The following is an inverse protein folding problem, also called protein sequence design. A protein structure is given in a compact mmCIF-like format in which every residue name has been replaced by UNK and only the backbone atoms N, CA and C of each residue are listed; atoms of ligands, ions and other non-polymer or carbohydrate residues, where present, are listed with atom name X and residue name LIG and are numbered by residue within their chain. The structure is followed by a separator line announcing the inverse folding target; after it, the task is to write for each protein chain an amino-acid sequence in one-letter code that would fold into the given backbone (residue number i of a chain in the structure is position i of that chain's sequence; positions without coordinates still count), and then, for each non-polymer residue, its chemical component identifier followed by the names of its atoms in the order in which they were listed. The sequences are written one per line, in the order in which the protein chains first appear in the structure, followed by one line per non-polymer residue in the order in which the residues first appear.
data_IF_143904921896
#
_entry.id   IF_143904921896
#
_cell.length_a   1.000
_cell.length_b   1.000
_cell.length_c   1.000
_cell.angle_alpha   90.00
_cell.angle_beta   90.00
_cell.angle_gamma   90.00
#
_symmetry.space_group_name_H-M   'P 1'
#
loop_
_entity.id
_entity.type
_entity.pdbx_description
1 polymer ?
#
# COMPACT_ATOMS: atom_id res chain seq x y z
N UNK A 1 21.20 -20.20 24.31
CA UNK A 1 20.71 -18.81 24.40
C UNK A 1 19.51 -18.78 23.89
N UNK A 2 18.33 -17.97 23.92
CA UNK A 2 16.96 -18.37 22.55
C UNK A 2 16.67 -16.85 22.73
N UNK A 3 15.85 -16.00 21.25
CA UNK A 3 15.30 -14.95 21.21
C UNK A 3 13.83 -15.77 20.37
N UNK A 4 12.74 -15.11 20.82
CA UNK A 4 11.55 -15.07 20.25
C UNK A 4 10.85 -13.94 20.16
N UNK A 5 10.46 -13.66 18.66
CA UNK A 5 9.79 -12.44 18.10
C UNK A 5 8.51 -12.84 17.73
N UNK A 6 7.64 -12.28 17.86
CA UNK A 6 5.85 -11.98 17.50
C UNK A 6 5.29 -11.04 17.27
N UNK A 7 4.75 -11.06 16.60
CA UNK A 7 3.26 -10.48 16.08
C UNK A 7 1.79 -9.98 16.28
N UNK A 8 1.34 -9.51 16.79
CA UNK A 8 -0.17 -9.58 17.16
C UNK A 8 -0.17 -11.13 18.36
N UNK A 9 0.31 -10.58 19.51
CA UNK A 9 0.58 -11.89 20.41
C UNK A 9 -0.64 -11.58 21.45
N UNK A 10 -1.46 -12.91 21.67
CA UNK A 10 -2.83 -12.93 22.47
C UNK A 10 -1.93 -12.42 24.15
N UNK A 11 -3.34 -11.64 24.85
CA UNK A 11 -2.95 -11.58 25.96
C UNK A 11 -2.15 -12.78 27.40
N UNK A 12 -2.87 -13.83 26.95
CA UNK A 12 -2.74 -15.01 27.47
C UNK A 12 -1.22 -15.74 27.30
N UNK A 13 -0.89 -15.89 25.82
CA UNK A 13 0.21 -15.79 25.35
C UNK A 13 1.06 -15.19 25.68
N UNK A 14 1.36 -14.56 26.24
CA UNK A 14 2.56 -12.55 26.25
C UNK A 14 2.82 -13.24 27.71
N UNK A 15 1.96 -13.62 28.80
CA UNK A 15 1.37 -14.31 29.90
C UNK A 15 1.84 -15.45 29.99
N UNK A 16 2.16 -16.37 29.19
CA UNK A 16 2.55 -17.65 29.64
C UNK A 16 4.41 -17.65 28.80
N UNK A 17 4.69 -16.89 28.22
CA UNK A 17 6.01 -16.96 27.87
C UNK A 17 6.91 -16.18 28.75
N UNK A 18 5.91 -15.09 29.23
CA UNK A 18 6.64 -14.35 30.51
C UNK A 18 6.99 -15.17 31.95
N UNK A 19 6.48 -16.57 32.13
CA UNK A 19 6.98 -17.30 33.18
C UNK A 19 8.42 -17.91 32.48
N UNK A 20 8.79 -18.04 31.10
CA UNK A 20 10.31 -18.84 31.05
C UNK A 20 11.02 -17.99 30.37
N UNK A 21 10.90 -16.67 29.79
CA UNK A 21 11.50 -15.51 28.99
C UNK A 21 11.25 -14.13 29.34
N UNK A 22 12.42 -13.70 29.62
CA UNK A 22 12.04 -11.94 29.59
C UNK A 22 11.75 -10.98 28.64
N UNK A 23 10.69 -10.45 28.40
CA UNK A 23 10.40 -9.10 27.54
C UNK A 23 11.14 -8.22 27.55
N UNK A 24 12.11 -8.03 26.61
CA UNK A 24 12.66 -6.91 26.46
C UNK A 24 12.34 -5.54 25.61
N UNK A 25 11.51 -5.45 24.85
CA UNK A 25 10.60 -4.85 23.84
C UNK A 25 9.35 -5.84 23.92
N UNK A 26 8.25 -5.27 22.93
CA UNK A 26 7.19 -5.17 22.88
C UNK A 26 7.69 -6.54 21.48
N UNK A 27 6.88 -7.86 21.93
CA UNK A 27 6.81 -9.12 21.38
C UNK A 27 8.23 -9.56 21.11
N UNK A 28 8.92 -9.19 21.95
CA UNK A 28 10.80 -9.59 21.91
C UNK A 28 11.18 -10.19 23.43
N UNK A 29 11.48 -11.64 23.37
CA UNK A 29 11.38 -12.67 24.39
C UNK A 29 12.72 -13.03 24.36
N UNK A 30 13.42 -12.68 25.73
CA UNK A 30 15.15 -13.74 25.24
C UNK A 30 15.04 -14.23 26.55
N UNK A 31 16.08 -14.98 26.33
CA UNK A 31 16.32 -15.69 27.68
C UNK A 31 17.00 -17.29 27.06
N UNK A 32 17.55 -18.33 28.50
CA UNK A 32 18.10 -19.62 27.94
C UNK A 32 17.23 -20.99 28.84
N UNK A 33 17.12 -21.73 27.42
CA UNK A 33 16.30 -22.73 27.59
C UNK A 33 17.14 -24.36 27.41
N UNK A 34 16.74 -25.36 27.69
CA UNK A 34 17.24 -26.69 27.49
C UNK A 34 16.14 -26.79 26.33
N UNK A 35 16.84 -27.57 25.49
CA UNK A 35 16.24 -28.51 23.93
C UNK A 35 14.94 -28.64 24.49
N UNK A 36 14.92 -29.23 25.39
CA UNK A 36 13.12 -29.75 25.63
C UNK A 36 12.22 -28.97 26.15
N UNK A 37 12.40 -27.78 26.82
CA UNK A 37 11.63 -26.68 27.61
C UNK A 37 11.29 -25.88 26.11
N UNK A 38 12.71 -25.93 25.62
CA UNK A 38 12.29 -24.96 23.81
C UNK A 38 11.72 -25.77 23.08
N UNK A 39 11.37 -26.64 22.84
CA UNK A 39 10.70 -27.59 21.88
C UNK A 39 8.95 -27.41 22.44
N UNK A 40 8.87 -27.63 23.44
CA UNK A 40 7.48 -27.43 23.99
C UNK A 40 7.44 -25.90 23.95
N UNK A 41 7.53 -25.08 24.42
CA UNK A 41 7.59 -23.40 24.27
C UNK A 41 7.29 -23.19 22.73
N UNK A 42 8.19 -23.90 21.89
CA UNK A 42 7.53 -23.36 20.34
C UNK A 42 6.25 -23.83 19.93
N UNK A 43 5.90 -25.03 20.12
CA UNK A 43 4.42 -25.78 20.40
C UNK A 43 3.48 -24.87 20.59
N UNK A 44 3.68 -24.57 21.81
CA UNK A 44 2.68 -23.72 22.59
C UNK A 44 2.56 -22.11 21.31
N UNK A 45 3.97 -22.04 21.32
CA UNK A 45 3.33 -20.51 20.25
C UNK A 45 2.91 -20.93 19.21
N UNK A 46 3.24 -22.44 18.39
CA UNK A 46 2.20 -22.27 16.94
C UNK A 46 0.80 -22.39 17.70
N UNK A 47 0.62 -23.29 18.17
CA UNK A 47 -1.01 -23.62 18.84
C UNK A 47 -1.55 -22.36 19.61
N UNK A 48 -1.08 -21.38 19.72
CA UNK A 48 -1.78 -20.21 20.34
C UNK A 48 -1.56 -18.64 19.79
N UNK A 49 -1.34 -18.74 18.39
CA UNK A 49 -1.03 -17.76 17.94
C UNK A 49 -1.89 -17.42 16.43
N UNK A 50 -3.17 -17.24 16.11
CA UNK A 50 -3.81 -17.73 15.13
C UNK A 50 -3.82 -16.71 13.70
N UNK A 51 -3.27 -15.15 14.37
CA UNK A 51 -2.92 -14.31 12.80
C UNK A 51 -1.59 -13.61 13.54
N UNK A 52 -0.74 -13.81 14.63
CA UNK A 52 0.32 -13.31 14.78
C UNK A 52 1.65 -14.08 13.91
N UNK A 53 2.45 -13.40 13.70
CA UNK A 53 4.15 -14.18 13.44
C UNK A 53 4.77 -14.17 14.34
N UNK A 54 5.25 -15.64 14.38
CA UNK A 54 6.75 -16.03 15.34
C UNK A 54 7.79 -16.02 15.12
N UNK A 55 8.93 -15.90 15.35
CA UNK A 55 10.59 -16.50 14.50
C UNK A 55 10.39 -16.32 16.37
N UNK A 56 11.58 -17.75 16.53
CA UNK A 56 12.62 -18.15 17.55
C UNK A 56 13.78 -18.75 16.82
N UNK A 57 14.77 -18.49 17.60
CA UNK A 57 16.34 -18.08 17.13
C UNK A 57 16.86 -18.43 18.34
N UNK A 58 18.08 -19.75 18.32
CA UNK A 58 18.69 -20.47 19.98
C UNK A 58 20.01 -20.76 18.87
N UNK A 59 20.83 -20.65 20.25
CA UNK A 59 22.33 -21.37 19.69
C UNK A 59 21.66 -23.00 19.71
N UNK A 60 22.75 -22.93 18.56
CA UNK A 60 22.84 -24.76 18.22
C UNK A 60 24.45 -24.97 18.22
N UNK A 61 24.56 -26.36 17.94
CA UNK A 61 26.08 -26.66 17.34
C UNK A 61 26.44 -27.44 16.15
N UNK A 62 26.04 -26.38 15.46
CA UNK A 62 26.30 -25.99 13.86
C UNK A 62 27.21 -24.88 13.87
N UNK A 63 27.81 -24.62 12.25
CA UNK A 63 28.99 -23.98 11.91
C UNK A 63 28.60 -22.52 12.17
N UNK A 64 27.35 -22.04 12.02
CA UNK A 64 26.58 -20.65 12.36
C UNK A 64 26.28 -20.28 14.00
N UNK A 65 26.37 -21.44 14.86
CA UNK A 65 26.40 -21.20 16.17
C UNK A 65 25.29 -20.97 16.55
N UNK A 66 23.49 -21.42 15.58
CA UNK A 66 22.67 -21.06 16.17
C UNK A 66 21.69 -21.98 14.86
N UNK A 67 20.24 -21.59 15.51
CA UNK A 67 19.04 -21.70 14.54
C UNK A 67 17.97 -21.24 14.67
N UNK A 68 17.06 -21.47 13.57
CA UNK A 68 15.66 -20.60 13.95
C UNK A 68 14.70 -21.40 13.27
N UNK A 69 13.36 -20.98 13.95
CA UNK A 69 11.89 -21.58 13.31
C UNK A 69 11.31 -20.29 13.29
N UNK A 70 10.68 -20.57 12.26
CA UNK A 70 9.62 -19.00 12.00
C UNK A 70 7.97 -19.93 12.31
N UNK A 71 6.81 -19.18 12.35
CA UNK A 71 5.66 -19.92 12.20
C UNK A 71 4.44 -18.98 11.61
N UNK A 72 3.85 -18.71 10.63
CA UNK A 72 3.12 -18.03 9.83
C UNK A 72 3.71 -16.36 9.10
N UNK A 73 4.76 -17.06 8.77
CA UNK A 73 5.61 -16.00 8.11
C UNK A 73 5.82 -16.34 6.71
N UNK A 74 5.81 -15.46 5.82
CA UNK A 74 6.75 -15.92 4.36
C UNK A 74 8.06 -16.67 4.05
N UNK A 75 8.95 -16.38 4.62
CA UNK A 75 10.32 -16.37 4.99
C UNK A 75 10.21 -17.85 5.35
N UNK A 76 10.76 -18.76 4.42
CA UNK A 76 11.52 -19.80 4.87
C UNK A 76 12.89 -20.08 5.46
N UNK A 77 13.07 -20.85 6.20
CA UNK A 77 14.58 -21.59 6.22
C UNK A 77 14.67 -22.78 5.42
N UNK A 78 15.78 -22.71 4.74
CA UNK A 78 16.31 -23.62 3.44
C UNK A 78 18.13 -23.73 3.90
N UNK A 79 18.04 -25.06 3.41
CA UNK A 79 19.26 -25.43 3.73
C UNK A 79 20.30 -25.09 2.22
N UNK A 80 21.47 -24.49 2.68
CA UNK A 80 22.03 -24.52 1.31
C UNK A 80 23.55 -24.54 1.54
N UNK A 81 23.80 -25.88 1.46
CA UNK A 81 25.49 -26.19 1.39
C UNK A 81 25.99 -26.84 3.22
N UNK A 82 24.78 -27.11 4.43
CA UNK A 82 25.06 -27.51 5.46
C UNK A 82 24.49 -26.02 6.08
N UNK A 83 24.58 -24.40 5.15
CA UNK A 83 24.00 -23.33 6.32
C UNK A 83 22.31 -23.27 5.86
N UNK A 84 21.87 -22.83 7.21
CA UNK A 84 20.66 -22.46 7.29
C UNK A 84 20.10 -21.07 6.92
N UNK A 85 19.85 -20.89 5.67
CA UNK A 85 19.67 -19.51 5.37
C UNK A 85 17.79 -18.79 5.21
N UNK A 86 17.62 -17.97 5.03
CA UNK A 86 15.78 -17.61 5.42
C UNK A 86 15.76 -17.14 3.80
N UNK A 87 15.28 -17.92 2.98
CA UNK A 87 14.67 -17.71 2.27
C UNK A 87 13.73 -16.97 2.11
N UNK A 88 14.04 -15.24 1.78
CA UNK A 88 12.75 -14.32 1.32
C UNK A 88 11.93 -14.93 -0.05
N UNK A 89 10.82 -15.15 -0.04
CA UNK A 89 10.37 -15.67 -1.17
C UNK A 89 10.58 -14.55 -2.83
N UNK A 90 11.56 -15.30 -3.42
CA UNK A 90 11.97 -14.65 -4.60
C UNK A 90 10.30 -14.41 -5.60
N UNK A 91 10.47 -13.00 -6.03
CA UNK A 91 9.62 -13.00 -7.37
C UNK A 91 9.76 -13.95 -8.50
N UNK A 92 9.31 -14.77 -9.13
CA UNK A 92 9.38 -15.24 -10.12
C UNK A 92 10.24 -16.66 -10.34
N UNK A 93 9.18 -17.62 -10.35
CA UNK A 93 9.43 -19.12 -11.44
C UNK A 93 10.70 -19.86 -11.65
N UNK A 94 10.83 -21.23 -10.86
CA UNK A 94 11.40 -22.77 -12.06
C UNK A 94 10.27 -23.72 -11.47
N UNK A 95 10.20 -24.50 -12.13
CA UNK A 95 9.20 -25.79 -11.80
C UNK A 95 10.40 -26.78 -11.41
N UNK A 96 9.87 -27.78 -11.18
CA UNK A 96 10.26 -29.31 -11.24
C UNK A 96 8.77 -30.25 -11.25
N UNK A 97 8.56 -30.97 -12.31
CA UNK A 97 7.72 -32.04 -12.77
C UNK A 97 7.12 -32.76 -12.26
N UNK A 98 5.91 -32.79 -11.83
CA UNK A 98 5.19 -34.47 -12.45
C UNK A 98 4.20 -34.14 -12.95
N UNK A 99 3.50 -35.15 -13.98
CA UNK A 99 2.70 -35.04 -15.16
C UNK A 99 1.33 -35.96 -14.07
N UNK A 100 0.39 -35.00 -14.56
CA UNK A 100 -1.47 -35.57 -14.93
C UNK A 100 -1.51 -34.99 -16.46
N UNK A 101 -2.40 -35.53 -16.76
CA UNK A 101 -2.86 -35.02 -18.13
C UNK A 101 -4.13 -34.18 -18.17
N UNK A 102 -3.84 -32.79 -17.47
CA UNK A 102 -5.11 -31.84 -17.61
C UNK A 102 -5.58 -31.08 -19.43
N UNK A 103 -6.61 -31.53 -19.68
CA UNK A 103 -6.97 -30.91 -20.86
C UNK A 103 -6.80 -28.68 -21.05
N UNK A 104 -6.22 -29.28 -22.06
CA UNK A 104 -6.19 -27.25 -22.73
C UNK A 104 -6.57 -26.41 -22.43
N UNK A 105 -8.09 -26.71 -22.17
CA UNK A 105 -9.42 -25.18 -21.33
C UNK A 105 -8.96 -25.36 -20.00
N UNK A 106 -8.52 -26.74 -19.12
CA UNK A 106 -8.07 -26.32 -17.99
C UNK A 106 -6.18 -25.83 -17.47
N UNK A 107 -5.61 -25.43 -18.68
CA UNK A 107 -4.52 -25.32 -18.84
C UNK A 107 -4.54 -23.24 -19.06
N UNK A 108 -5.70 -23.19 -20.24
CA UNK A 108 -6.04 -22.11 -20.29
C UNK A 108 -6.77 -21.40 -19.19
N UNK A 109 -7.60 -21.50 -18.40
CA UNK A 109 -7.93 -21.36 -17.09
C UNK A 109 -7.32 -21.00 -16.18
N UNK A 110 -6.20 -22.08 -16.13
CA UNK A 110 -5.10 -21.99 -15.14
C UNK A 110 -4.16 -20.32 -15.22
N UNK A 111 -4.01 -20.65 -16.77
CA UNK A 111 -3.07 -19.55 -17.28
C UNK A 111 -3.22 -18.03 -17.00
N UNK A 112 -5.38 -18.05 -17.43
CA UNK A 112 -6.01 -16.62 -17.24
C UNK A 112 -5.99 -16.30 -15.37
N UNK A 113 -6.31 -17.08 -14.37
CA UNK A 113 -6.25 -17.52 -13.15
C UNK A 113 -4.23 -17.06 -12.76
N UNK A 114 -3.69 -17.43 -13.27
CA UNK A 114 -2.50 -17.16 -12.89
C UNK A 114 -1.51 -15.50 -12.83
N UNK A 115 -1.99 -15.05 -14.62
CA UNK A 115 -1.89 -13.57 -14.91
C UNK A 115 -3.40 -12.87 -13.75
N UNK A 116 -4.52 -13.56 -13.71
CA UNK A 116 -5.21 -12.31 -12.46
C UNK A 116 -4.91 -12.78 -10.55
N UNK A 117 -4.13 -13.59 -11.02
CA UNK A 117 -3.51 -13.34 -9.46
C UNK A 117 -1.90 -13.00 -8.95
N UNK A 118 -1.25 -12.52 -10.36
CA UNK A 118 -0.08 -11.79 -10.53
C UNK A 118 -0.04 -10.64 -10.53
N UNK A 119 -1.47 -10.08 -11.35
CA UNK A 119 -1.86 -8.88 -11.65
C UNK A 119 -2.38 -7.89 -10.33
N UNK A 120 -3.21 -8.99 -9.28
CA UNK A 120 -3.79 -8.98 -7.89
C UNK A 120 -2.61 -8.82 -6.75
N UNK A 121 -1.45 -9.47 -7.02
CA UNK A 121 -0.19 -9.26 -6.35
C UNK A 121 0.42 -8.25 -6.75
N UNK A 122 0.44 -7.72 -8.25
CA UNK A 122 1.39 -6.27 -8.81
C UNK A 122 0.45 -5.37 -8.14
N UNK A 123 -0.72 -5.45 -8.10
CA UNK A 123 -1.58 -4.60 -7.27
C UNK A 123 -1.18 -4.14 -5.41
N UNK A 124 -0.83 -5.19 -4.85
CA UNK A 124 -0.19 -5.51 -3.85
C UNK A 124 1.21 -3.98 -3.40
N UNK A 125 2.19 -4.15 -4.68
CA UNK A 125 3.25 -4.25 -4.87
C UNK A 125 3.62 -2.80 -4.70
N UNK A 126 2.66 -1.93 -5.07
CA UNK A 126 2.35 -0.23 -5.58
C UNK A 126 2.22 0.75 -4.41
N UNK A 127 2.21 1.87 -5.09
CA UNK A 127 1.24 2.84 -4.15
C UNK A 127 0.50 3.40 -5.48
N UNK A 128 -0.67 4.20 -4.96
CA UNK A 128 -1.51 4.83 -5.85
C UNK A 128 -1.59 6.69 -5.43
N UNK A 129 -0.71 7.24 -6.54
CA UNK A 129 -1.37 8.46 -6.52
C UNK A 129 -2.62 8.72 -7.21
N UNK A 130 -3.19 10.20 -6.14
CA UNK A 130 -4.19 10.40 -6.46
C UNK A 130 -4.88 11.65 -6.24
N UNK A 131 -5.74 12.40 -6.91
CA UNK A 131 -6.00 13.79 -7.12
C UNK A 131 -7.44 14.42 -7.28
N UNK A 132 -8.40 15.46 -6.94
CA UNK A 132 -9.54 15.65 -7.04
C UNK A 132 -9.66 17.02 -7.91
N UNK A 133 -10.65 17.07 -8.50
CA UNK A 133 -10.93 18.62 -8.64
C UNK A 133 -12.88 18.85 -8.27
N UNK A 134 -12.77 19.80 -7.92
CA UNK A 134 -13.71 20.46 -7.10
C UNK A 134 -14.73 21.38 -6.96
N UNK A 135 -16.04 21.89 -7.21
CA UNK A 135 -16.76 23.07 -7.10
C UNK A 135 -16.24 23.94 -6.33
N UNK A 136 -15.72 23.95 -5.21
CA UNK A 136 -14.60 24.80 -4.09
C UNK A 136 -14.25 24.16 -3.06
N UNK A 137 -13.70 24.80 -2.14
CA UNK A 137 -12.96 24.39 -1.11
C UNK A 137 -13.35 23.38 0.56
N UNK A 138 -14.58 23.81 0.53
CA UNK A 138 -15.63 22.92 1.57
C UNK A 138 -16.14 21.30 1.05
N UNK A 139 -16.17 20.55 1.61
CA UNK A 139 -16.46 18.95 1.13
C UNK A 139 -17.87 19.28 1.53
N UNK A 140 -18.06 20.15 2.68
CA UNK A 140 -20.02 19.89 3.34
C UNK A 140 -20.69 20.89 2.18
N UNK A 141 -19.77 21.63 1.03
CA UNK A 141 -20.82 22.52 0.59
C UNK A 141 -20.75 22.33 -0.89
N UNK A 142 -19.45 21.65 -1.43
CA UNK A 142 -19.45 21.34 -2.64
C UNK A 142 -19.09 20.01 -3.00
N UNK A 143 -19.07 20.23 -4.50
CA UNK A 143 -18.41 18.60 -5.12
C UNK A 143 -17.70 18.16 -5.51
N UNK A 144 -17.30 17.11 -5.74
CA UNK A 144 -16.51 16.33 -6.58
C UNK A 144 -16.83 16.58 -8.09
N UNK A 145 -15.93 16.89 -8.71
CA UNK A 145 -15.87 17.28 -10.30
C UNK A 145 -15.28 16.18 -11.17
N UNK A 146 -14.02 15.24 -10.81
CA UNK A 146 -12.74 14.71 -11.09
C UNK A 146 -12.38 13.80 -10.32
N UNK A 147 -11.85 12.97 -10.41
CA UNK A 147 -11.19 12.30 -9.92
C UNK A 147 -10.35 11.69 -10.47
N UNK A 148 -8.81 11.52 -10.07
CA UNK A 148 -7.95 11.54 -11.04
C UNK A 148 -6.91 9.97 -9.76
N UNK A 149 -6.46 9.13 -10.62
CA UNK A 149 -5.73 8.28 -10.15
C UNK A 149 -4.38 7.23 -10.75
N UNK A 150 -3.56 7.11 -10.48
CA UNK A 150 -2.28 6.87 -11.23
C UNK A 150 -1.98 5.33 -10.01
N UNK A 151 -1.88 4.07 -10.66
CA UNK A 151 -1.24 3.14 -9.92
C UNK A 151 0.16 3.23 -10.71
N UNK A 152 1.20 3.23 -9.54
CA UNK A 152 2.76 2.78 -9.83
C UNK A 152 3.15 1.97 -9.18
N UNK A 153 4.05 0.68 -9.70
CA UNK A 153 4.51 -0.29 -9.28
C UNK A 153 5.71 -0.18 -10.28
N UNK A 154 6.96 -0.43 -9.31
CA UNK A 154 8.22 -0.45 -9.75
C UNK A 154 8.75 1.06 -10.79
N UNK A 155 8.54 2.17 -9.86
CA UNK A 155 8.54 3.85 -10.64
C UNK A 155 8.22 3.53 -11.96
N UNK A 156 6.96 3.08 -12.13
CA UNK A 156 6.27 2.97 -13.86
C UNK A 156 4.94 2.85 -13.59
N UNK A 157 3.88 3.34 -14.14
CA UNK A 157 2.39 3.90 -14.12
C UNK A 157 2.23 2.56 -14.76
N UNK A 158 1.63 1.46 -14.11
CA UNK A 158 0.89 0.74 -14.00
C UNK A 158 -0.36 1.01 -14.62
N UNK A 159 -1.18 1.47 -14.13
CA UNK A 159 -2.83 1.53 -14.40
C UNK A 159 -2.99 3.24 -14.14
N UNK A 160 -4.12 3.45 -14.81
CA UNK A 160 -4.77 4.89 -14.70
C UNK A 160 -6.19 4.89 -14.38
N UNK A 161 -6.56 6.02 -13.67
CA UNK A 161 -8.54 5.70 -13.73
C UNK A 161 -8.35 7.29 -13.98
N UNK A 162 -9.59 7.47 -14.22
CA UNK A 162 -9.94 9.03 -14.23
C UNK A 162 -11.54 9.30 -14.22
N UNK A 163 -12.22 9.68 -13.51
CA UNK A 163 -13.64 10.09 -13.66
C UNK A 163 -14.09 11.60 -13.76
N UNK A 164 -14.82 11.56 -14.73
CA UNK A 164 -15.57 13.32 -14.52
C UNK A 164 -17.01 12.92 -14.13
N UNK A 165 -17.51 13.66 -12.62
CA UNK A 165 -18.84 13.26 -12.12
C UNK A 165 -19.79 14.06 -12.54
N UNK A 166 -21.07 14.41 -12.80
CA UNK A 166 -21.94 15.20 -12.49
C UNK A 166 -22.50 15.94 -11.24
N UNK A 167 -22.36 16.96 -11.04
CA UNK A 167 -21.98 17.46 -10.57
C UNK A 167 -23.95 18.12 -10.07
N UNK A 168 -24.47 18.50 -8.59
CA UNK A 168 -26.35 18.46 -8.72
C UNK A 168 -26.12 20.57 -8.39
N UNK A 169 -25.20 20.91 -8.80
CA UNK A 169 -25.22 22.59 -8.79
C UNK A 169 -24.02 23.01 -9.71
N UNK A 170 -24.51 23.98 -10.10
CA UNK A 170 -23.86 24.80 -11.45
C UNK A 170 -22.81 24.97 -10.61
N UNK A 171 -21.32 24.46 -12.18
CA UNK A 171 -19.96 25.07 -11.64
C UNK A 171 -19.46 26.73 -11.47
N UNK A 172 -19.03 27.00 -10.43
CA UNK A 172 -18.72 28.89 -10.53
C UNK A 172 -17.94 29.12 -11.68
N UNK A 173 -18.23 29.85 -12.06
CA UNK A 173 -17.25 30.71 -12.84
C UNK A 173 -15.72 30.76 -12.82
N UNK A 174 -15.04 31.17 -11.34
CA UNK A 174 -13.64 30.89 -11.33
C UNK A 174 -13.24 29.34 -11.51
N UNK A 175 -14.26 28.74 -11.00
CA UNK A 175 -13.80 26.94 -11.24
C UNK A 175 -13.59 26.72 -12.63
N UNK A 176 -14.51 26.93 -13.33
CA UNK A 176 -14.47 26.56 -14.97
C UNK A 176 -12.87 27.15 -15.71
N UNK A 177 -12.71 28.28 -14.63
CA UNK A 177 -10.94 29.02 -16.01
C UNK A 177 -10.05 28.53 -14.91
N UNK A 178 -10.02 28.11 -13.83
CA UNK A 178 -9.26 27.28 -12.97
C UNK A 178 -8.76 26.18 -13.98
N UNK A 179 -10.05 24.59 -13.60
CA UNK A 179 -9.72 23.05 -14.14
C UNK A 179 -9.90 23.48 -15.77
N UNK A 180 -11.05 24.43 -16.45
CA UNK A 180 -10.87 24.22 -17.95
C UNK A 180 -12.46 23.12 -17.94
N UNK A 181 -12.77 22.55 -16.41
CA UNK A 181 -14.52 21.70 -16.72
C UNK A 181 -14.90 22.62 -16.62
N UNK A 182 -15.95 22.22 -18.07
CA UNK A 182 -16.83 23.22 -18.55
C UNK A 182 -18.47 22.39 -17.73
N UNK A 183 -19.33 23.38 -17.55
CA UNK A 183 -20.43 22.50 -17.27
C UNK A 183 -21.14 21.65 -18.29
N UNK A 184 -20.88 21.57 -19.38
CA UNK A 184 -21.15 21.07 -20.38
C UNK A 184 -20.42 19.67 -20.40
N UNK A 185 -19.50 19.88 -19.71
CA UNK A 185 -18.38 18.45 -19.49
C UNK A 185 -18.72 17.73 -18.63
N UNK A 186 -19.18 18.62 -17.70
CA UNK A 186 -19.44 17.76 -16.16
C UNK A 186 -20.80 17.26 -16.24
N UNK A 187 -21.57 17.89 -17.20
CA UNK A 187 -23.18 17.06 -17.36
C UNK A 187 -23.21 16.05 -18.22
N UNK A 188 -21.83 15.73 -18.64
CA UNK A 188 -22.01 14.19 -19.46
C UNK A 188 -20.80 13.27 -18.41
N UNK A 189 -20.20 13.38 -16.94
CA UNK A 189 -19.87 13.21 -16.45
C UNK A 189 -20.81 11.95 -15.98
N UNK A 190 -20.28 11.08 -14.63
CA UNK A 190 -21.11 9.89 -14.41
C UNK A 190 -21.54 10.03 -12.98
N UNK A 191 -22.33 9.20 -12.67
CA UNK A 191 -22.81 9.69 -11.20
C UNK A 191 -21.73 9.27 -9.92
N UNK A 192 -21.24 9.97 -9.04
CA UNK A 192 -20.57 10.22 -8.01
C UNK A 192 -20.43 8.83 -7.32
N UNK A 193 -21.65 7.98 -6.77
CA UNK A 193 -21.62 6.85 -6.31
C UNK A 193 -21.09 5.73 -7.30
N UNK A 194 -21.15 5.71 -8.39
CA UNK A 194 -20.87 4.60 -9.65
C UNK A 194 -19.00 4.65 -9.46
N UNK A 195 -18.62 6.31 -9.29
CA UNK A 195 -17.53 6.80 -9.39
C UNK A 195 -16.57 6.40 -8.52
N UNK A 196 -17.31 6.57 -7.46
CA UNK A 196 -16.37 6.20 -5.63
C UNK A 196 -16.44 4.58 -5.78
N UNK A 197 -17.51 3.85 -6.21
CA UNK A 197 -17.37 2.23 -6.42
C UNK A 197 -16.22 1.80 -7.00
N UNK A 198 -16.15 2.26 -8.46
CA UNK A 198 -14.97 2.08 -9.33
C UNK A 198 -13.26 2.82 -8.56
N UNK A 199 -13.86 4.01 -7.84
CA UNK A 199 -12.17 4.37 -7.44
C UNK A 199 -12.09 3.64 -6.44
N UNK A 200 -12.54 3.30 -5.15
CA UNK A 200 -12.27 2.56 -4.27
C UNK A 200 -11.96 0.84 -4.30
N UNK A 201 -12.49 0.32 -5.53
CA UNK A 201 -11.47 -0.71 -5.84
C UNK A 201 -10.44 -0.71 -6.57
N UNK A 202 -10.49 0.00 -7.33
CA UNK A 202 -9.09 0.84 -7.99
C UNK A 202 -7.88 0.63 -7.20
N UNK A 203 -8.33 1.60 -6.24
CA UNK A 203 -7.26 2.13 -4.55
C UNK A 203 -7.04 0.88 -4.12
N UNK A 204 -7.95 0.08 -3.34
CA UNK A 204 -7.43 -1.39 -2.46
C UNK A 204 -7.63 -0.90 -1.36
N UNK A 205 -6.20 -1.72 -1.31
CA UNK A 205 -5.79 -1.43 0.17
C UNK A 205 -3.75 -0.66 -0.31
N UNK A 206 -3.72 -0.18 -1.55
CA UNK A 206 -2.55 0.17 -1.96
C UNK A 206 -2.00 1.71 -0.73
N UNK A 207 -0.62 1.89 -1.01
CA UNK A 207 -0.37 3.39 -0.30
C UNK A 207 -1.02 4.27 -1.38
N UNK A 208 -1.38 5.04 -1.02
CA UNK A 208 -1.58 6.21 -1.06
C UNK A 208 -1.01 7.62 -1.03
N UNK A 209 -0.79 8.84 -2.44
CA UNK A 209 0.06 9.38 -2.16
C UNK A 209 -0.96 10.73 -3.26
N UNK A 210 -0.53 11.90 -2.54
CA UNK A 210 -0.99 13.28 -3.42
C UNK A 210 -0.11 14.22 -2.70
N UNK A 211 -0.43 15.24 -3.59
CA UNK A 211 -0.62 16.84 -2.71
C UNK A 211 -1.44 17.83 -1.91
N UNK A 212 -1.32 17.81 -0.44
CA UNK A 212 -1.92 18.37 0.21
C UNK A 212 -3.09 17.53 0.59
N UNK A 213 -2.97 16.10 0.33
CA UNK A 213 -3.56 15.11 0.50
C UNK A 213 -5.17 15.73 1.37
N UNK A 214 -5.01 16.06 2.36
CA UNK A 214 -5.77 16.25 3.33
C UNK A 214 -7.30 16.42 3.05
N UNK A 215 -7.05 17.64 1.47
CA UNK A 215 -7.80 17.64 1.07
C UNK A 215 -8.99 17.00 0.15
N UNK A 216 -8.09 16.21 -0.66
CA UNK A 216 -8.78 15.26 -1.56
C UNK A 216 -9.63 14.22 -0.21
N UNK A 217 -8.85 13.90 0.44
CA UNK A 217 -9.58 12.48 1.69
C UNK A 217 -10.40 13.25 1.90
N UNK A 218 -10.76 14.52 2.19
CA UNK A 218 -11.94 14.96 2.88
C UNK A 218 -12.89 15.02 2.06
N UNK A 219 -12.78 15.45 0.88
CA UNK A 219 -13.93 15.28 0.17
C UNK A 219 -14.22 13.83 -0.55
N UNK A 220 -13.26 12.69 -0.52
CA UNK A 220 -13.91 11.64 -1.02
C UNK A 220 -14.36 10.66 0.37
N UNK A 221 -13.58 11.24 1.71
CA UNK A 221 -14.84 10.40 2.82
C UNK A 221 -16.16 11.08 2.96
N UNK A 222 -16.20 12.50 2.70
CA UNK A 222 -17.63 13.02 2.89
C UNK A 222 -18.65 12.79 1.68
N UNK A 223 -18.28 12.51 0.47
CA UNK A 223 -18.79 11.75 -0.46
C UNK A 223 -18.99 10.35 -0.51
N UNK A 224 -17.97 9.51 -0.03
CA UNK A 224 -18.41 7.96 0.47
C UNK A 224 -19.53 8.01 1.62
N UNK A 225 -19.49 8.67 2.58
CA UNK A 225 -20.79 9.09 3.96
C UNK A 225 -21.67 9.06 2.95
N UNK A 226 -22.10 10.17 2.23
CA UNK A 226 -23.37 10.71 1.73
C UNK A 226 -23.62 9.23 0.30
N UNK A 227 -23.05 8.80 0.10
CA UNK A 227 -23.30 7.76 -0.85
C UNK A 227 -23.29 6.37 0.08
N UNK A 228 -22.94 6.11 1.36
CA UNK A 228 -23.07 4.56 1.54
C UNK A 228 -21.95 3.96 1.45
N UNK A 229 -20.57 3.89 0.80
CA UNK A 229 -19.92 3.37 0.56
C UNK A 229 -18.56 3.00 1.31
N UNK A 230 -18.49 1.70 1.71
CA UNK A 230 -17.25 1.32 2.59
C UNK A 230 -15.99 2.34 2.26
N UNK A 231 -15.19 2.59 3.24
CA UNK A 231 -13.55 3.63 3.31
C UNK A 231 -12.67 2.28 3.49
N UNK A 232 -12.04 1.77 2.40
CA UNK A 232 -10.72 0.84 2.76
C UNK A 232 -9.47 1.76 3.52
N UNK A 233 -8.99 0.92 4.66
CA UNK A 233 -7.98 1.54 5.35
C UNK A 233 -6.91 1.65 4.47
N UNK A 234 -6.05 2.90 4.11
CA UNK A 234 -4.76 3.08 3.43
C UNK A 234 -3.98 3.50 4.36
N UNK A 235 -2.94 3.29 4.52
CA UNK A 235 -2.00 4.30 4.34
C UNK A 235 -1.55 5.47 3.51
N UNK A 236 -1.44 6.58 4.27
CA UNK A 236 -1.39 7.69 3.68
C UNK A 236 -0.16 8.46 3.51
N UNK A 237 0.31 9.26 2.29
CA UNK A 237 1.79 9.86 2.46
C UNK A 237 1.36 11.07 1.98
N UNK A 238 1.79 12.32 2.05
CA UNK A 238 1.93 13.50 1.43
C UNK A 238 2.98 14.57 1.04
N UNK A 239 2.96 14.32 -0.14
CA UNK A 239 4.14 15.26 -1.11
C UNK A 239 4.35 16.94 -0.14
N UNK A 240 3.39 17.40 0.12
CA UNK A 240 3.35 18.89 0.42
C UNK A 240 4.47 18.61 1.97
N UNK A 241 3.81 17.64 2.85
CA UNK A 241 4.93 17.51 3.60
C UNK A 241 6.50 17.04 3.57
N UNK A 242 6.14 16.28 2.29
CA UNK A 242 8.18 15.68 2.26
C UNK A 242 8.56 17.21 1.70
N UNK A 243 8.02 17.95 0.60
CA UNK A 243 8.43 18.76 -0.06
C UNK A 243 8.97 20.12 1.23
N UNK A 244 8.39 20.13 2.32
CA UNK A 244 8.61 21.20 3.37
C UNK A 244 10.15 20.89 3.94
N UNK A 245 10.35 19.46 3.92
CA UNK A 245 11.23 18.93 4.64
C UNK A 245 12.66 19.12 3.92
N UNK A 246 12.70 18.59 2.65
CA UNK A 246 13.33 18.41 1.83
C UNK A 246 13.66 19.87 0.88
N UNK A 247 13.16 20.20 0.58
CA UNK A 247 13.02 21.61 -0.77
C UNK A 247 12.99 22.90 0.85
N UNK A 248 14.08 23.56 0.28
CA UNK A 248 14.62 24.76 0.42
C UNK A 248 14.52 25.81 0.12
N UNK A 249 14.38 27.37 0.14
CA UNK A 249 14.54 28.59 -0.99
C UNK A 249 13.51 28.76 -1.78
N UNK A 250 12.13 27.98 -1.69
CA UNK A 250 11.26 28.07 -2.80
C UNK A 250 10.14 28.90 -2.06
N UNK A 251 9.73 29.90 -2.84
CA UNK A 251 8.67 31.28 -2.53
C UNK A 251 7.16 30.35 -1.81
N UNK A 252 7.02 29.12 -2.17
CA UNK A 252 5.75 28.75 -1.48
C UNK A 252 6.14 26.82 -2.28
N UNK A 253 4.79 26.14 -1.76
CA UNK A 253 4.75 24.79 -1.88
C UNK A 253 3.64 24.22 -2.33
N UNK A 254 3.47 24.73 -3.40
CA UNK A 254 1.89 24.56 -3.87
C UNK A 254 2.37 23.46 -5.45
N UNK A 255 1.84 22.85 -5.99
CA UNK A 255 1.88 21.88 -6.71
C UNK A 255 3.13 22.60 -8.29
N UNK A 256 2.51 23.56 -8.66
CA UNK A 256 3.03 24.37 -10.12
C UNK A 256 4.08 25.11 -9.24
N UNK A 257 4.50 25.39 -8.50
CA UNK A 257 5.76 26.14 -7.91
C UNK A 257 6.93 24.96 -7.47
N UNK A 258 6.64 23.61 -7.10
CA UNK A 258 7.48 22.67 -7.00
C UNK A 258 7.32 21.92 -8.55
N UNK A 259 6.64 21.71 -9.06
CA UNK A 259 7.06 21.43 -10.82
C UNK A 259 7.81 22.06 -11.08
N UNK A 260 7.79 23.83 -11.23
CA UNK A 260 8.70 24.70 -11.51
C UNK A 260 10.51 24.50 -11.02
N UNK A 261 10.19 24.68 -9.93
CA UNK A 261 11.62 24.47 -9.10
C UNK A 261 11.94 23.18 -9.63
N UNK A 262 11.31 21.99 -9.56
CA UNK A 262 12.09 20.40 -10.26
C UNK A 262 12.28 20.43 -11.98
N UNK A 263 12.27 21.42 -12.66
CA UNK A 263 12.00 21.93 -13.92
C UNK A 263 11.09 20.75 -14.67
N UNK A 264 9.88 20.38 -13.73
CA UNK A 264 9.14 19.70 -14.66
C UNK A 264 7.71 20.40 -15.56
N UNK A 265 7.69 19.98 -16.88
CA UNK A 265 6.15 20.48 -17.27
C UNK A 265 5.68 19.79 -17.79
N UNK A 266 4.47 20.47 -16.70
CA UNK A 266 3.01 19.75 -17.23
C UNK A 266 2.74 20.04 -18.15
N UNK A 267 2.06 19.31 -18.85
CA UNK A 267 0.60 19.91 -20.14
C UNK A 267 -0.21 20.74 -19.46
N UNK A 268 -0.41 20.96 -18.27
CA UNK A 268 -2.08 21.46 -17.55
C UNK A 268 -2.17 20.84 -16.23
N UNK A 269 -2.33 22.62 -15.04
CA UNK A 269 -2.51 22.14 -14.09
C UNK A 269 -4.40 22.26 -14.01
N UNK A 270 -4.64 21.68 -13.02
CA UNK A 270 -6.08 21.66 -12.11
C UNK A 270 -7.12 20.82 -13.10
N UNK A 271 -6.42 19.20 -13.08
CA UNK A 271 -7.30 18.58 -14.22
C UNK A 271 -6.40 17.14 -13.11
N UNK A 272 -7.31 16.20 -13.16
CA UNK A 272 -6.82 15.73 -11.40
C UNK A 272 -5.76 14.54 -12.07
N UNK A 273 -6.24 13.67 -13.30
CA UNK A 273 -5.48 13.03 -13.86
C UNK A 273 -3.95 13.76 -14.00
N UNK A 274 -3.80 15.03 -14.89
CA UNK A 274 -2.95 15.48 -14.78
C UNK A 274 -1.57 16.05 -13.90
N UNK A 275 -2.63 16.36 -12.99
CA UNK A 275 -1.72 16.77 -11.60
C UNK A 275 -1.43 15.35 -10.70
N UNK A 276 -2.16 14.17 -11.21
CA UNK A 276 -1.64 12.96 -10.36
C UNK A 276 -0.02 12.70 -11.55
N UNK A 277 -0.03 12.86 -12.54
CA UNK A 277 1.23 12.73 -13.26
C UNK A 277 2.44 13.77 -12.59
N UNK A 278 2.09 15.05 -12.23
CA UNK A 278 3.04 15.91 -11.89
C UNK A 278 3.18 15.63 -10.58
N UNK A 279 2.43 15.08 -9.15
CA UNK A 279 2.92 14.67 -8.28
C UNK A 279 3.60 13.56 -8.00
N UNK A 280 3.13 12.51 -9.01
CA UNK A 280 4.16 11.42 -9.26
C UNK A 280 5.50 11.55 -9.67
N UNK A 281 6.15 12.48 -10.73
CA UNK A 281 7.21 13.12 -10.77
C UNK A 281 7.59 13.74 -9.92
N UNK A 282 6.79 14.60 -8.78
CA UNK A 282 7.56 15.58 -7.73
C UNK A 282 7.87 14.29 -6.94
N UNK A 283 7.02 13.56 -6.60
CA UNK A 283 7.81 12.27 -5.60
C UNK A 283 8.56 11.48 -5.98
N UNK A 284 8.68 11.56 -6.89
CA UNK A 284 10.17 10.57 -7.16
C UNK A 284 11.19 12.33 -6.94
N UNK A 285 11.55 12.58 -8.02
CA UNK A 285 12.77 14.00 -7.25
C UNK A 285 12.48 14.28 -5.73
N UNK A 286 11.38 13.94 -5.34
CA UNK A 286 11.93 14.14 -3.45
C UNK A 286 12.62 13.23 -2.98
N UNK A 287 12.59 11.77 -3.67
CA UNK A 287 13.10 11.06 -3.43
C UNK A 287 15.19 10.52 -3.34
N UNK A 288 15.00 11.37 -4.76
CA UNK A 288 16.44 11.14 -5.37
C UNK A 288 17.07 12.46 -4.11
N UNK A 289 16.42 13.02 -3.89
CA UNK A 289 17.34 14.23 -2.72
C UNK A 289 17.81 13.92 -1.33
N UNK A 290 16.88 12.66 -1.48
CA UNK A 290 16.82 12.08 0.48
C UNK A 290 17.47 11.20 0.75
#
# INVERSE_FOLDING_TARGET
MIVVTLTDCPPRLRGDLSKWLLEINTGVYVGQLNKRVREELWKRICDNLPRGRATMVYSANNEQGMEFRVHNTRWMPVDFEGLTLMMRPATTESGAVSMDRSSKAAISRMVQNKRAEQDKRAQKRGYVVIDVETTGLDPAHNEILEIGALRIIEHKISERFSAMIHPKCPIPQDIMDLTGITQQMADKGIELKKALEEFWDFLGQSVVIGHNLSFDLAFLKKASVDTGISIPVNSCFDTLTLARRRVQDIADYRLETLAGYFEIKPERFHRALEDCYTTFQIYEKLNEIG
#
